data_IF_644637150678
#
_entry.id   IF_644637150678
#
_cell.length_a   1.000
_cell.length_b   1.000
_cell.length_c   1.000
_cell.angle_alpha   90.00
_cell.angle_beta   90.00
_cell.angle_gamma   90.00
#
_symmetry.space_group_name_H-M   'P 1'
#
loop_
_entity.id
_entity.type
_entity.pdbx_description
1 polymer ?
#
# COMPACT_ATOMS: atom_id res chain seq x y z
N UNK A 1 26.50 -13.26 -9.06
CA UNK A 1 26.17 -11.92 -8.54
C UNK A 1 25.41 -12.57 -7.39
N UNK A 2 25.46 -11.52 -5.97
CA UNK A 2 24.66 -11.73 -4.97
C UNK A 2 23.39 -11.09 -5.73
N UNK A 3 22.20 -11.88 -5.26
CA UNK A 3 21.06 -11.49 -5.73
C UNK A 3 20.01 -10.47 -4.93
N UNK A 4 19.19 -9.44 -6.21
CA UNK A 4 18.69 -7.92 -5.91
C UNK A 4 18.01 -8.79 -4.37
N UNK A 5 18.23 -7.67 -3.40
CA UNK A 5 17.10 -7.78 -2.29
C UNK A 5 16.39 -6.49 -2.16
N UNK A 6 15.11 -7.11 -1.81
CA UNK A 6 13.54 -6.27 -2.06
C UNK A 6 13.14 -6.68 -0.48
N UNK A 7 12.50 -5.15 -0.16
CA UNK A 7 12.17 -5.08 0.83
C UNK A 7 10.64 -4.41 0.49
N UNK A 8 9.64 -4.93 0.92
CA UNK A 8 8.32 -4.49 0.67
C UNK A 8 7.41 -3.85 1.71
N UNK A 9 6.86 -2.77 1.74
CA UNK A 9 6.01 -2.27 2.90
C UNK A 9 5.04 -2.72 2.50
N UNK A 10 3.87 -3.34 3.75
CA UNK A 10 2.49 -3.63 3.25
C UNK A 10 2.23 -3.14 4.58
N UNK A 11 1.00 -2.79 4.54
CA UNK A 11 -0.16 -2.53 5.81
C UNK A 11 -1.23 -3.09 5.57
N UNK A 12 -1.42 -3.79 7.15
CA UNK A 12 -3.14 -4.01 7.20
C UNK A 12 -4.07 -3.00 6.93
N UNK A 13 -5.21 -3.28 6.92
CA UNK A 13 -6.17 -2.01 6.65
C UNK A 13 -7.22 -2.43 6.55
N UNK A 14 -8.80 -2.25 6.93
CA UNK A 14 -9.95 -2.44 6.78
C UNK A 14 -9.77 -2.84 5.19
N UNK A 15 -10.75 -3.87 4.64
CA UNK A 15 -11.38 -4.29 3.24
C UNK A 15 -11.87 -2.82 2.84
N UNK A 16 -11.19 -2.24 1.71
CA UNK A 16 -11.90 -1.29 0.95
C UNK A 16 -13.04 -1.26 0.03
N UNK A 17 -13.31 -2.16 -0.36
CA UNK A 17 -14.48 -2.91 -0.78
C UNK A 17 -15.86 -3.29 0.18
N UNK A 18 -15.57 -3.26 1.74
CA UNK A 18 -16.98 -2.95 1.95
C UNK A 18 -17.42 -2.31 2.27
N UNK A 19 -19.43 -2.64 2.31
CA UNK A 19 -20.24 -1.65 1.94
C UNK A 19 -19.82 -0.37 3.08
N UNK A 20 -19.93 0.77 2.81
CA UNK A 20 -20.03 2.06 3.51
C UNK A 20 -21.16 2.10 4.80
N UNK A 21 -21.83 1.19 4.92
CA UNK A 21 -22.91 1.35 5.87
C UNK A 21 -22.20 0.36 7.15
N UNK A 22 -21.06 -0.27 6.73
CA UNK A 22 -20.33 -0.96 7.95
C UNK A 22 -19.21 0.01 8.54
N UNK A 23 -18.83 1.63 8.13
CA UNK A 23 -17.92 2.18 8.46
C UNK A 23 -18.87 3.26 9.45
N UNK A 24 -18.48 2.95 10.18
CA UNK A 24 -19.10 4.23 11.15
C UNK A 24 -17.83 5.50 11.45
N UNK A 25 -18.24 6.58 12.02
CA UNK A 25 -16.98 7.76 12.35
C UNK A 25 -17.74 8.18 13.55
N UNK A 26 -17.07 8.00 14.69
CA UNK A 26 -16.81 8.06 15.99
C UNK A 26 -16.22 9.57 16.12
N UNK A 27 -17.20 10.77 15.60
CA UNK A 27 -16.64 12.15 15.76
C UNK A 27 -15.84 12.39 17.47
N UNK A 28 -16.35 11.94 18.60
CA UNK A 28 -15.90 12.04 19.98
C UNK A 28 -14.73 11.65 20.40
N UNK A 29 -14.39 10.45 19.80
CA UNK A 29 -13.04 9.82 19.76
C UNK A 29 -12.61 10.30 18.59
N UNK A 30 -13.03 10.73 18.02
CA UNK A 30 -11.89 10.83 16.45
C UNK A 30 -11.34 9.82 15.70
N UNK A 31 -12.25 8.70 15.66
CA UNK A 31 -12.06 7.32 14.81
C UNK A 31 -12.68 6.80 14.12
N UNK A 32 -12.53 6.17 13.51
CA UNK A 32 -13.00 5.17 12.35
C UNK A 32 -13.73 3.50 12.65
N UNK A 33 -14.47 3.17 12.95
CA UNK A 33 -15.29 1.98 13.66
C UNK A 33 -15.16 1.17 12.18
N UNK A 34 -15.01 0.42 12.16
CA UNK A 34 -15.28 -1.01 10.91
C UNK A 34 -16.37 -1.97 11.68
N UNK A 35 -17.45 -1.74 11.81
CA UNK A 35 -17.95 -3.91 12.04
C UNK A 35 -18.10 -4.65 11.00
N UNK A 36 -17.61 -5.61 11.89
CA UNK A 36 -17.32 -6.97 10.84
C UNK A 36 -16.76 -7.01 9.51
N UNK A 37 -16.19 -5.78 9.07
CA UNK A 37 -15.57 -5.62 8.26
C UNK A 37 -13.78 -6.06 8.53
N UNK A 38 -13.41 -7.56 7.75
CA UNK A 38 -12.17 -7.93 7.52
C UNK A 38 -10.98 -7.18 7.42
N UNK A 39 -9.77 -7.20 8.23
CA UNK A 39 -8.69 -6.81 7.57
C UNK A 39 -7.82 -7.22 6.38
N UNK A 40 -7.73 -7.04 5.53
CA UNK A 40 -7.08 -6.94 4.25
C UNK A 40 -5.31 -6.75 4.27
N UNK A 41 -4.52 -6.94 3.25
CA UNK A 41 -3.90 -6.47 2.96
C UNK A 41 -4.34 -5.05 2.06
N UNK A 42 -3.18 -3.52 2.20
CA UNK A 42 -3.91 -2.85 1.81
C UNK A 42 -3.56 -3.47 0.06
N UNK A 43 -4.62 -2.73 -0.89
CA UNK A 43 -4.71 -3.01 -2.43
C UNK A 43 -3.00 -2.80 -2.98
N UNK A 44 -2.78 -1.49 -3.04
CA UNK A 44 -1.74 -1.16 -3.69
C UNK A 44 -0.51 -1.79 -3.20
N UNK A 45 -0.48 -2.14 -1.43
CA UNK A 45 0.90 -2.66 -1.20
C UNK A 45 1.06 -4.37 -1.59
N UNK A 46 -0.40 -4.86 -2.09
CA UNK A 46 -0.30 -6.05 -3.09
C UNK A 46 0.25 -6.16 -4.19
N UNK A 47 -0.34 -4.73 -4.70
CA UNK A 47 0.42 -4.61 -6.44
C UNK A 47 1.89 -4.32 -5.88
N UNK A 48 2.52 -4.15 -5.10
CA UNK A 48 3.85 -3.41 -4.74
C UNK A 48 4.50 -4.89 -4.60
N UNK A 49 4.04 -5.97 -3.71
CA UNK A 49 4.10 -7.30 -3.50
C UNK A 49 4.22 -7.93 -5.03
N UNK A 50 3.15 -7.55 -6.28
CA UNK A 50 3.31 -8.47 -7.31
C UNK A 50 4.78 -8.54 -8.16
N UNK A 51 4.66 -6.98 -7.85
CA UNK A 51 6.13 -5.99 -8.62
C UNK A 51 7.42 -7.12 -8.07
N UNK A 52 7.48 -7.34 -6.91
CA UNK A 52 8.46 -8.09 -5.78
C UNK A 52 8.65 -9.09 -6.31
N UNK A 53 7.95 -9.75 -7.03
CA UNK A 53 7.51 -10.88 -6.88
C UNK A 53 8.07 -11.09 -8.74
N UNK A 54 7.79 -10.37 -9.95
CA UNK A 54 7.79 -10.24 -10.96
C UNK A 54 9.50 -9.78 -11.14
N UNK A 55 10.22 -9.03 -10.50
CA UNK A 55 11.44 -9.21 -10.27
C UNK A 55 12.34 -10.01 -9.96
N UNK A 56 11.80 -10.66 -8.59
CA UNK A 56 12.16 -11.90 -8.21
C UNK A 56 12.33 -13.15 -9.53
N UNK A 57 11.24 -13.41 -10.17
CA UNK A 57 11.28 -14.75 -11.08
C UNK A 57 11.97 -14.17 -12.17
N UNK A 58 12.20 -12.72 -12.33
CA UNK A 58 13.26 -12.61 -13.49
C UNK A 58 14.58 -12.38 -13.54
N UNK A 59 14.80 -11.37 -12.06
CA UNK A 59 16.35 -11.57 -11.63
C UNK A 59 16.61 -12.62 -10.84
N UNK A 60 16.21 -13.24 -10.08
CA UNK A 60 16.16 -13.79 -8.87
C UNK A 60 16.48 -13.33 -7.62
N UNK A 61 15.76 -11.99 -7.17
CA UNK A 61 15.75 -11.39 -5.95
C UNK A 61 14.78 -12.17 -4.55
N UNK A 62 15.99 -11.72 -4.18
CA UNK A 62 15.03 -11.92 -2.32
C UNK A 62 14.47 -11.16 -1.94
N UNK A 63 13.08 -11.83 -1.49
CA UNK A 63 11.66 -10.34 -1.33
C UNK A 63 11.81 -10.79 0.54
N UNK A 64 11.80 -9.42 1.39
CA UNK A 64 11.19 -9.44 2.49
C UNK A 64 10.00 -8.43 2.66
N UNK A 65 8.98 -8.85 3.01
CA UNK A 65 7.79 -8.07 3.41
C UNK A 65 8.02 -7.49 5.00
N UNK A 66 7.73 -6.20 4.88
CA UNK A 66 8.05 -5.34 5.93
C UNK A 66 5.98 -4.75 6.73
N UNK A 67 6.12 -5.24 7.92
CA UNK A 67 4.61 -4.33 8.29
C UNK A 67 4.94 -3.80 9.61
N UNK A 68 4.05 -2.97 10.08
CA UNK A 68 3.77 -1.77 11.20
C UNK A 68 2.55 -1.71 11.35
N UNK A 69 2.91 -1.73 12.74
CA UNK A 69 1.30 -1.73 13.33
C UNK A 69 0.79 -2.35 14.92
N UNK A 70 0.15 -1.85 15.48
CA UNK A 70 -0.67 -2.68 16.39
C UNK A 70 -1.72 -3.79 16.38
N UNK A 71 -1.60 -5.25 17.51
CA UNK A 71 -2.67 -6.09 16.83
C UNK A 71 -2.86 -6.53 14.87
N UNK A 72 -1.18 -6.97 14.53
CA UNK A 72 -1.29 -7.27 12.94
C UNK A 72 -1.90 -8.85 13.10
N UNK A 73 -2.54 -8.70 11.96
CA UNK A 73 -3.57 -10.15 11.96
C UNK A 73 -2.28 -10.88 11.27
N UNK A 74 -1.65 -12.03 11.64
CA UNK A 74 -0.59 -12.99 11.24
C UNK A 74 -1.13 -13.64 10.27
N UNK A 75 -2.59 -13.85 10.08
CA UNK A 75 -3.36 -14.40 8.80
C UNK A 75 -3.00 -13.65 7.37
N UNK A 76 -3.77 -12.92 7.76
CA UNK A 76 -3.58 -11.51 6.34
C UNK A 76 -2.21 -11.81 5.75
N UNK A 77 -1.12 -10.90 6.46
CA UNK A 77 0.27 -10.54 6.04
C UNK A 77 0.96 -12.10 5.75
N UNK A 78 0.79 -13.61 5.89
CA UNK A 78 1.37 -15.04 5.69
C UNK A 78 0.62 -14.44 3.91
N UNK A 79 -0.27 -14.11 3.67
CA UNK A 79 -0.59 -14.04 2.40
C UNK A 79 0.80 -13.90 1.51
N UNK A 80 1.69 -12.66 1.52
CA UNK A 80 2.68 -12.54 1.15
C UNK A 80 3.50 -13.64 1.34
N UNK A 81 3.85 -14.18 2.29
CA UNK A 81 4.57 -15.46 1.87
C UNK A 81 4.03 -16.70 0.95
N UNK A 82 2.58 -16.88 1.34
CA UNK A 82 1.53 -18.06 -0.09
C UNK A 82 2.01 -17.44 -0.88
N UNK A 83 1.93 -16.44 -1.68
CA UNK A 83 2.34 -16.15 -3.06
C UNK A 83 3.77 -15.87 -3.64
N UNK A 84 4.79 -16.36 -2.43
CA UNK A 84 5.85 -15.79 -2.81
C UNK A 84 6.96 -15.50 -2.30
N UNK A 85 7.14 -14.48 -1.19
CA UNK A 85 7.80 -13.84 -0.36
C UNK A 85 8.58 -14.20 0.16
N UNK A 86 9.65 -14.02 0.30
CA UNK A 86 10.58 -15.31 1.11
C UNK A 86 10.40 -14.94 2.60
N UNK A 87 10.72 -13.62 3.16
CA UNK A 87 10.70 -13.44 4.81
C UNK A 87 9.79 -12.60 4.65
N UNK A 88 8.89 -12.58 5.90
CA UNK A 88 7.77 -11.19 6.62
C UNK A 88 8.59 -11.11 8.29
N UNK A 89 8.50 -9.69 8.15
CA UNK A 89 9.27 -9.23 9.74
C UNK A 89 7.88 -8.26 10.09
N UNK A 90 7.46 -8.71 10.64
CA UNK A 90 6.03 -7.76 11.32
C UNK A 90 6.54 -6.96 12.61
N UNK A 91 6.50 -5.38 12.78
CA UNK A 91 6.27 -4.56 14.01
C UNK A 91 4.76 -4.15 14.59
N UNK A 92 5.18 -5.25 15.75
CA UNK A 92 3.79 -5.62 16.10
C UNK A 92 3.83 -4.73 17.93
N UNK A 93 3.33 -3.93 17.77
CA UNK A 93 3.68 -2.92 19.47
C UNK A 93 2.59 -2.26 20.07
N UNK A 94 1.95 -2.26 20.85
CA UNK A 94 1.08 -1.33 21.29
C UNK A 94 1.14 -0.18 21.14
N UNK A 95 2.66 0.49 20.96
CA UNK A 95 2.99 1.70 20.77
C UNK A 95 2.92 2.22 19.66
N UNK A 96 2.74 1.15 18.23
CA UNK A 96 2.41 1.90 16.58
C UNK A 96 1.58 1.78 16.45
N UNK A 97 0.60 1.81 17.47
CA UNK A 97 -1.03 2.34 17.13
C UNK A 97 -1.25 3.61 16.78
N UNK A 98 -2.53 3.71 16.13
CA UNK A 98 -2.58 4.96 15.24
C UNK A 98 -1.52 5.95 14.99
N UNK A 99 -0.74 5.09 14.33
CA UNK A 99 0.54 6.12 13.37
C UNK A 99 0.21 7.15 12.45
N UNK A 100 0.75 8.24 12.23
CA UNK A 100 0.94 9.19 10.90
C UNK A 100 2.02 8.71 10.01
N UNK A 101 1.77 9.11 8.80
CA UNK A 101 2.45 8.80 7.88
C UNK A 101 4.16 9.28 8.30
N UNK A 102 4.40 9.97 8.78
CA UNK A 102 5.32 10.43 9.44
C UNK A 102 6.22 9.22 10.44
N UNK A 103 5.10 9.14 11.40
CA UNK A 103 5.65 8.37 12.45
C UNK A 103 5.94 6.51 11.98
N UNK A 104 5.00 6.67 11.25
CA UNK A 104 5.19 4.80 10.32
C UNK A 104 6.17 5.02 9.55
N UNK A 105 6.94 5.88 8.25
CA UNK A 105 8.27 6.04 7.92
C UNK A 105 9.10 5.73 9.05
N UNK A 106 9.41 6.99 10.09
CA UNK A 106 10.54 6.60 11.01
C UNK A 106 10.53 5.29 11.52
N UNK A 107 9.23 4.86 12.05
CA UNK A 107 9.64 3.44 12.43
C UNK A 107 10.15 2.21 11.32
N UNK A 108 9.49 2.33 10.21
CA UNK A 108 9.97 1.76 9.17
C UNK A 108 11.85 1.78 8.68
N UNK A 109 11.98 3.07 8.59
CA UNK A 109 13.14 3.17 8.69
C UNK A 109 13.85 2.83 9.38
N UNK A 110 13.84 2.80 10.98
CA UNK A 110 14.74 1.93 11.87
C UNK A 110 14.87 0.24 11.63
N UNK A 111 13.24 0.01 11.21
CA UNK A 111 13.46 -1.77 11.05
C UNK A 111 14.32 -1.54 9.69
N UNK A 112 14.55 -1.38 8.30
CA UNK A 112 14.91 -1.22 7.66
C UNK A 112 16.78 -1.08 7.63
N UNK A 113 16.80 -0.12 8.45
CA UNK A 113 18.23 0.16 8.96
C UNK A 113 18.86 -1.25 9.84
N UNK A 114 17.83 -2.07 10.58
CA UNK A 114 18.53 -3.10 11.29
C UNK A 114 18.46 -4.38 10.24
N UNK A 115 17.52 -3.99 9.44
CA UNK A 115 18.10 -5.49 8.09
C UNK A 115 18.86 -5.49 7.43
N UNK A 116 19.38 -4.04 7.36
CA UNK A 116 20.78 -4.11 6.59
C UNK A 116 20.91 -3.66 5.48
N UNK A 117 21.28 -4.44 4.66
CA UNK A 117 21.59 -4.71 3.20
C UNK A 117 20.16 -4.60 2.43
N UNK A 118 19.84 -4.20 1.61
CA UNK A 118 18.96 -3.62 0.56
C UNK A 118 19.13 -3.10 -0.47
N UNK A 119 18.68 -3.25 -1.71
CA UNK A 119 18.99 -2.78 -3.21
C UNK A 119 17.74 -1.83 -3.63
N UNK A 120 16.40 -2.27 -3.24
CA UNK A 120 15.02 -1.91 -4.10
C UNK A 120 14.09 -1.89 -2.53
N UNK A 121 13.41 -0.90 -2.23
CA UNK A 121 12.26 -0.97 -1.15
C UNK A 121 10.68 -0.39 -2.72
N UNK A 122 10.14 -1.79 -2.41
CA UNK A 122 8.89 -1.21 -2.67
C UNK A 122 7.84 -1.00 -1.78
N UNK A 123 6.19 0.22 -2.06
CA UNK A 123 5.68 0.04 -1.05
C UNK A 123 4.34 0.69 -2.08
N UNK A 124 3.14 0.66 -1.85
CA UNK A 124 1.93 1.19 -2.23
C UNK A 124 2.02 2.65 -2.18
N UNK A 125 1.47 3.20 -3.22
CA UNK A 125 1.47 4.87 -3.68
C UNK A 125 0.46 4.90 -2.58
N UNK A 126 -0.36 4.66 -1.99
CA UNK A 126 -1.37 5.23 -0.90
C UNK A 126 -1.57 4.25 0.21
N UNK A 127 -2.40 4.13 0.85
CA UNK A 127 -2.95 3.32 1.93
C UNK A 127 -4.79 3.27 1.65
N UNK A 128 -5.62 2.52 1.45
CA UNK A 128 -6.93 2.04 1.43
C UNK A 128 -7.82 2.85 2.57
N UNK A 129 -6.92 3.25 3.47
CA UNK A 129 -7.81 3.74 4.77
C UNK A 129 -7.40 5.16 5.03
N UNK A 130 -6.93 5.84 4.69
CA UNK A 130 -6.32 7.27 5.13
C UNK A 130 -6.22 7.80 3.53
N UNK A 131 -5.30 6.93 2.38
CA UNK A 131 -5.17 8.17 1.14
C UNK A 131 -4.08 8.65 1.22
N UNK A 132 -3.23 9.03 2.27
CA UNK A 132 -2.54 10.13 2.27
C UNK A 132 -0.92 9.93 1.33
N UNK A 133 -0.65 8.99 0.94
CA UNK A 133 -0.09 9.31 -0.29
C UNK A 133 1.67 9.48 0.20
N UNK A 134 2.01 9.27 1.46
CA UNK A 134 3.22 10.38 1.71
C UNK A 134 4.21 9.18 2.66
N UNK A 135 4.18 8.05 2.89
CA UNK A 135 5.24 7.19 3.79
C UNK A 135 5.76 6.91 3.09
N UNK A 136 5.48 6.42 2.30
CA UNK A 136 6.89 5.74 0.95
C UNK A 136 7.77 6.99 1.10
N UNK A 137 7.30 8.44 0.40
CA UNK A 137 7.88 8.95 -0.28
C UNK A 137 9.01 9.84 1.40
N UNK A 138 8.67 9.77 2.25
CA UNK A 138 9.09 10.18 3.65
C UNK A 138 9.96 9.38 4.02
N UNK A 139 9.87 7.90 4.04
CA UNK A 139 10.59 6.77 3.89
C UNK A 139 11.77 6.91 3.36
N UNK A 140 11.92 7.11 1.79
CA UNK A 140 12.87 7.51 1.00
C UNK A 140 13.77 8.68 1.53
N UNK A 141 13.16 9.31 2.29
CA UNK A 141 13.95 10.64 2.44
C UNK A 141 15.14 10.59 3.95
N UNK A 142 14.00 10.07 4.79
CA UNK A 142 14.76 9.22 6.43
C UNK A 142 15.49 7.83 5.91
N UNK A 143 16.21 7.53 4.96
CA UNK A 143 17.00 6.97 4.44
C UNK A 143 17.82 6.83 3.35
N UNK A 144 17.45 8.33 2.91
CA UNK A 144 18.03 9.46 2.23
C UNK A 144 18.83 8.44 0.70
N UNK A 145 17.71 7.78 0.62
CA UNK A 145 17.58 7.35 -0.78
C UNK A 145 16.72 8.11 -2.04
N UNK A 146 17.50 7.63 -3.62
CA UNK A 146 15.91 7.97 -4.31
C UNK A 146 14.94 7.56 -4.81
N UNK A 147 13.60 8.26 -4.35
CA UNK A 147 12.11 7.95 -4.39
C UNK A 147 11.80 8.07 -5.64
N UNK A 148 11.07 6.99 -6.48
CA UNK A 148 10.07 7.45 -7.59
C UNK A 148 8.78 6.95 -7.20
N UNK A 149 7.98 8.00 -7.32
CA UNK A 149 6.54 7.89 -6.96
C UNK A 149 5.48 7.52 -8.27
N UNK A 150 4.34 6.54 -8.15
CA UNK A 150 3.64 6.03 -8.99
C UNK A 150 4.00 5.01 -10.07
N UNK A 151 4.61 4.05 -9.84
CA UNK A 151 5.19 3.18 -10.99
C UNK A 151 4.34 2.35 -11.17
N UNK A 152 4.19 2.42 -12.68
CA UNK A 152 3.72 0.98 -13.28
C UNK A 152 3.87 0.32 -14.27
N UNK A 153 5.25 0.15 -14.08
CA UNK A 153 6.27 -0.87 -14.64
C UNK A 153 7.74 -0.36 -13.64
N UNK A 154 8.09 -1.48 -13.39
CA UNK A 154 9.39 -2.07 -12.88
C UNK A 154 10.32 -2.40 -13.50
N UNK A 155 11.61 -2.34 -13.90
CA UNK A 155 13.02 -3.25 -14.40
C UNK A 155 14.04 -2.86 -13.87
N UNK A 156 14.41 -3.79 -13.45
CA UNK A 156 16.62 -3.72 -12.83
C UNK A 156 17.82 -3.80 -14.30
N UNK A 157 17.85 -3.26 -14.79
CA UNK A 157 19.13 -2.96 -16.03
C UNK A 157 20.54 -2.52 -15.21
N UNK A 158 21.58 -3.71 -14.92
CA UNK A 158 22.90 -3.25 -14.69
C UNK A 158 22.81 -2.23 -13.34
N UNK A 159 22.61 -2.49 -11.98
CA UNK A 159 22.33 -1.45 -11.13
C UNK A 159 21.46 -0.59 -10.76
N UNK A 160 20.71 -0.81 -11.82
CA UNK A 160 19.64 0.79 -11.92
C UNK A 160 18.71 0.15 -11.87
N UNK A 161 17.20 1.25 -11.64
CA UNK A 161 16.01 0.61 -11.29
C UNK A 161 15.03 1.77 -12.42
N UNK A 162 14.96 1.49 -13.34
CA UNK A 162 14.47 1.68 -14.49
C UNK A 162 12.82 1.59 -14.10
N UNK A 163 11.97 3.31 -13.99
CA UNK A 163 10.27 2.96 -13.92
C UNK A 163 9.74 3.42 -14.87
N UNK A 164 8.61 2.96 -15.17
CA UNK A 164 7.37 4.01 -15.59
C UNK A 164 7.01 4.95 -14.90
N UNK A 165 7.16 5.90 -14.59
CA UNK A 165 6.17 6.28 -13.49
C UNK A 165 5.11 7.34 -14.75
N UNK A 166 4.08 7.12 -13.50
CA UNK A 166 2.38 7.73 -14.50
C UNK A 166 2.83 9.00 -14.11
N UNK A 167 2.13 9.95 -15.36
CA UNK A 167 1.69 11.15 -15.28
C UNK A 167 0.60 11.56 -15.89
N UNK A 168 0.10 12.64 -15.96
CA UNK A 168 -1.10 13.06 -16.89
C UNK A 168 -1.28 13.36 -18.15
N UNK A 169 -1.45 11.98 -18.59
CA UNK A 169 -1.83 11.82 -20.14
C UNK A 169 -0.31 10.91 -21.00
N UNK A 170 0.09 10.17 -20.15
CA UNK A 170 0.78 9.15 -19.94
C UNK A 170 1.88 8.71 -18.60
N UNK A 171 3.27 8.88 -19.64
CA UNK A 171 4.60 8.01 -18.32
C UNK A 171 5.53 8.80 -18.82
N UNK A 172 6.68 8.78 -17.67
CA UNK A 172 8.20 9.05 -18.07
C UNK A 172 9.02 8.02 -17.49
N UNK A 173 9.73 7.54 -18.55
CA UNK A 173 11.19 6.71 -18.14
C UNK A 173 12.11 7.04 -17.15
N UNK A 174 12.08 7.03 -16.04
CA UNK A 174 13.18 6.98 -14.88
C UNK A 174 13.50 6.30 -14.39
N UNK A 175 14.77 6.94 -14.81
CA UNK A 175 16.42 5.77 -14.09
C UNK A 175 16.86 6.16 -12.92
N UNK A 176 16.99 5.46 -11.93
CA UNK A 176 17.77 5.80 -10.89
C UNK A 176 18.72 4.66 -10.41
N UNK A 177 19.97 4.92 -9.70
CA UNK A 177 20.80 3.76 -9.11
C UNK A 177 20.13 3.44 -7.90
N UNK A 178 20.45 1.69 -7.70
CA UNK A 178 20.21 1.04 -6.51
C UNK A 178 21.33 1.37 -5.19
N UNK A 179 20.81 1.79 -4.01
CA UNK A 179 19.26 1.83 -3.91
C UNK A 179 18.73 2.76 -3.93
N UNK A 180 17.20 1.69 -4.10
CA UNK A 180 16.22 3.25 -4.24
C UNK A 180 15.20 2.80 -3.68
N UNK A 181 13.70 3.57 -3.12
CA UNK A 181 12.83 3.47 -3.31
C UNK A 181 11.73 3.69 -4.69
N UNK A 182 10.41 2.83 -4.98
CA UNK A 182 9.36 2.74 -5.62
C UNK A 182 8.38 2.79 -5.31
N UNK A 183 7.16 3.54 -5.16
CA UNK A 183 5.86 3.42 -4.72
C UNK A 183 5.17 3.16 -6.14
N UNK A 184 4.51 1.75 -5.40
CA UNK A 184 4.06 1.08 -7.20
C UNK A 184 2.03 1.81 -7.47
N UNK A 185 1.54 1.85 -8.18
CA UNK A 185 0.54 1.63 -8.50
C UNK A 185 -0.55 0.70 -9.01
N UNK A 186 -1.42 0.75 -8.94
CA UNK A 186 -2.67 -0.28 -9.30
C UNK A 186 -2.38 -0.90 -10.84
N UNK A 187 -1.85 -0.22 -11.85
CA UNK A 187 -1.47 -0.46 -13.30
C UNK A 187 -0.25 -1.44 -13.36
N UNK A 188 0.34 -1.39 -12.35
CA UNK A 188 1.48 -2.63 -12.68
C UNK A 188 0.87 -3.90 -12.38
N UNK A 189 -0.23 -4.61 -11.69
CA UNK A 189 -1.18 -6.01 -11.91
C UNK A 189 -1.60 -5.79 -10.59
N UNK A 190 -2.45 -6.96 -11.13
CA UNK A 190 -3.24 -7.68 -9.20
C UNK A 190 -2.45 -8.77 -8.72
N UNK A 191 -2.47 -8.54 -7.74
CA UNK A 191 -1.46 -9.49 -6.44
C UNK A 191 -2.12 -11.25 -7.29
N UNK A 192 -1.18 -12.08 -7.77
CA UNK A 192 -1.22 -13.62 -7.62
C UNK A 192 -1.90 -14.51 -6.53
N UNK A 193 -2.43 -15.19 -7.28
CA UNK A 193 -3.37 -16.02 -6.65
C UNK A 193 -2.13 -17.26 -5.81
N UNK A 194 -2.24 -17.52 -4.20
CA UNK A 194 -1.41 -19.07 -3.79
C UNK A 194 -2.11 -20.45 -4.05
N UNK A 195 -1.32 -21.20 -4.56
CA UNK A 195 -1.46 -22.12 -4.98
C UNK A 195 -1.91 -23.10 -3.65
N UNK A 196 -2.46 -23.90 -3.46
CA UNK A 196 -2.83 -24.56 -2.06
C UNK A 196 -1.73 -24.75 -1.33
N UNK A 197 -0.80 -25.65 -2.15
CA UNK A 197 0.39 -26.40 -1.42
C UNK A 197 1.15 -24.89 -0.87
N UNK A 198 1.51 -24.09 -1.62
CA UNK A 198 2.13 -22.96 -0.87
C UNK A 198 1.21 -22.36 0.40
N UNK A 199 0.23 -22.14 -0.26
CA UNK A 199 -0.68 -21.60 1.53
C UNK A 199 -0.78 -22.70 2.32
N UNK A 200 -0.59 -23.81 2.30
CA UNK A 200 -0.19 -24.43 3.17
C UNK A 200 1.48 -24.80 4.02
N UNK A 201 2.35 -24.36 2.96
CA UNK A 201 3.87 -24.07 3.22
C UNK A 201 4.01 -22.97 3.93
N UNK A 202 3.68 -21.73 3.43
CA UNK A 202 3.19 -20.23 3.93
C UNK A 202 3.00 -20.63 5.91
N UNK A 203 1.96 -21.31 6.09
CA UNK A 203 1.15 -21.28 7.61
C UNK A 203 2.91 -22.25 8.24
N UNK A 204 4.00 -22.74 7.62
CA UNK A 204 4.69 -23.38 8.53
C UNK A 204 5.72 -22.51 8.90
N UNK A 205 5.75 -21.77 7.63
CA UNK A 205 7.00 -20.82 7.65
C UNK A 205 7.07 -19.92 8.63
N UNK A 206 7.80 -19.31 9.16
CA UNK A 206 8.48 -18.41 10.54
C UNK A 206 8.48 -17.27 9.85
N UNK A 207 7.58 -16.54 10.94
CA UNK A 207 7.40 -15.05 10.87
C UNK A 207 8.59 -14.43 11.88
N UNK A 208 9.26 -13.18 11.54
CA UNK A 208 9.75 -12.31 12.93
C UNK A 208 8.90 -11.62 13.24
N UNK A 209 8.73 -11.18 14.60
CA UNK A 209 8.17 -10.22 15.55
C UNK A 209 9.08 -9.72 16.31
N UNK A 210 8.94 -7.91 15.80
CA UNK A 210 9.80 -7.06 16.20
C UNK A 210 8.91 -6.08 16.90
N UNK A 211 9.28 -5.52 18.21
CA UNK A 211 8.76 -4.47 18.93
C UNK A 211 9.63 -3.61 19.38
N UNK A 212 8.94 -2.80 19.77
CA UNK A 212 9.84 -0.53 19.64
C UNK A 212 10.65 -1.26 20.10
N UNK A 213 11.90 -1.85 21.04
CA UNK A 213 12.70 -2.22 21.82
C UNK A 213 13.89 -2.74 20.51
N UNK A 214 13.12 -3.29 19.93
CA UNK A 214 13.99 -3.92 18.52
C UNK A 214 14.38 -3.30 17.41
N UNK A 215 13.81 -1.91 17.24
CA UNK A 215 14.33 -0.93 16.73
C UNK A 215 14.47 0.42 17.03
N UNK A 216 14.84 0.27 18.42
CA UNK A 216 15.42 1.90 18.78
C UNK A 216 14.49 3.22 18.81
N UNK A 217 13.50 2.85 18.78
CA UNK A 217 12.56 4.08 18.92
C UNK A 217 12.36 4.59 19.84
N UNK A 218 12.64 6.22 19.21
CA UNK A 218 12.41 7.76 20.30
C UNK A 218 10.99 7.36 20.21
N UNK A 219 10.16 7.80 21.55
CA UNK A 219 9.08 7.52 21.69
C UNK A 219 8.57 9.20 21.26
N UNK A 220 9.05 10.33 21.28
CA UNK A 220 9.33 11.49 20.63
C UNK A 220 8.70 12.08 19.50
N UNK A 221 9.13 11.02 18.79
CA UNK A 221 8.97 11.20 16.75
C UNK A 221 7.41 10.10 17.03
N UNK A 222 7.13 9.82 17.63
CA UNK A 222 5.89 9.17 17.20
C UNK A 222 4.34 9.80 17.36
N UNK A 223 3.58 10.09 16.86
CA UNK A 223 2.56 10.65 16.46
C UNK A 223 2.14 11.82 16.83
N UNK A 224 3.18 12.46 15.43
CA UNK A 224 3.74 14.06 15.21
C UNK A 224 2.25 14.67 14.85
N UNK A 225 1.25 14.07 14.11
CA UNK A 225 0.29 14.48 13.82
C UNK A 225 -1.13 14.13 14.52
N UNK A 226 -1.70 15.30 15.07
CA UNK A 226 -2.89 15.16 16.02
C UNK A 226 -4.08 15.28 15.07
N UNK A 227 -5.07 14.59 15.42
CA UNK A 227 -6.35 14.51 14.42
C UNK A 227 -7.55 15.55 15.41
N UNK A 228 -7.70 16.92 14.69
CA UNK A 228 -8.63 17.71 15.20
C UNK A 228 -9.74 17.68 15.11
N UNK A 229 -10.37 16.96 14.55
CA UNK A 229 -11.42 16.79 14.02
C UNK A 229 -11.78 15.59 13.05
N UNK A 230 -12.67 14.56 13.24
CA UNK A 230 -13.20 13.48 12.35
C UNK A 230 -14.62 13.64 11.71
N UNK A 231 -15.15 13.92 10.62
CA UNK A 231 -16.17 13.99 10.33
C UNK A 231 -17.14 13.18 9.32
N UNK A 232 -18.17 12.87 9.48
CA UNK A 232 -19.01 11.72 8.38
C UNK A 232 -18.73 12.50 7.02
N UNK A 233 -17.96 11.75 5.95
CA UNK A 233 -18.38 11.91 4.73
C UNK A 233 -19.97 12.51 4.29
N UNK A 234 -20.09 14.26 3.73
CA UNK A 234 -21.20 14.70 3.50
C UNK A 234 -22.17 13.87 2.23
N UNK A 235 -22.98 13.31 2.19
CA UNK A 235 -23.29 12.67 1.19
C UNK A 235 -23.84 13.34 0.50
N UNK A 236 -23.05 14.09 -0.69
CA UNK A 236 -23.38 14.13 -2.27
C UNK A 236 -24.33 13.69 -2.21
N UNK A 237 -26.01 14.44 -2.10
CA UNK A 237 -27.26 13.65 -3.09
C UNK A 237 -26.79 13.86 -4.10
N UNK A 238 -26.73 13.13 -5.08
CA UNK A 238 -26.07 12.07 -5.86
C UNK A 238 -27.98 12.14 -6.30
N UNK A 239 -28.73 13.42 -7.03
CA UNK A 239 -29.41 13.28 -7.73
C UNK A 239 -29.37 12.29 -9.43
N UNK A 240 -30.15 11.64 -9.00
CA UNK A 240 -30.38 10.65 -10.11
C UNK A 240 -31.49 10.58 -11.40
N UNK A 241 -30.79 11.43 -12.92
CA UNK A 241 -32.33 11.44 -13.51
C UNK A 241 -32.27 10.14 -14.42
N UNK A 242 -33.20 10.01 -14.57
CA UNK A 242 -33.63 8.98 -15.59
C UNK A 242 -34.41 9.61 -16.48
N UNK A 243 -33.63 9.36 -17.62
CA UNK A 243 -33.74 9.96 -19.05
C UNK A 243 -35.14 9.46 -19.33
N UNK A 244 -36.07 9.59 -19.89
CA UNK A 244 -37.79 9.33 -20.77
C UNK A 244 -37.52 9.19 -21.95
N UNK A 245 -38.10 8.12 -22.68
CA UNK A 245 -37.90 8.16 -24.16
C UNK A 245 -38.47 6.74 -24.33
N UNK A 246 -39.19 6.24 -25.36
CA UNK A 246 -39.85 5.02 -25.57
C UNK A 246 -38.95 3.62 -26.02
N UNK A 247 -38.00 4.32 -26.70
CA UNK A 247 -36.50 3.78 -27.01
C UNK A 247 -35.26 4.06 -26.36
N UNK A 248 -34.47 2.74 -27.00
CA UNK A 248 -33.51 3.21 -25.94
C UNK A 248 -32.41 4.48 -27.10
N UNK A 249 -33.03 4.45 -28.39
CA UNK A 249 -32.65 5.51 -29.14
C UNK A 249 -33.05 6.77 -28.91
N UNK A 250 -34.17 7.11 -27.93
CA UNK A 250 -34.78 8.36 -27.87
C UNK A 250 -34.36 8.83 -26.71
N UNK A 251 -33.77 7.65 -25.60
CA UNK A 251 -33.29 7.82 -23.98
C UNK A 251 -31.81 8.45 -24.62
N UNK A 252 -31.41 7.97 -25.39
CA UNK A 252 -29.59 8.27 -25.72
C UNK A 252 -29.28 9.99 -26.02
N UNK A 253 -31.00 9.81 -26.96
CA UNK A 253 -30.79 11.56 -27.83
C UNK A 253 -30.59 12.44 -26.45
N UNK A 254 -32.13 12.05 -25.87
CA UNK A 254 -32.21 13.04 -24.71
C UNK A 254 -31.38 13.11 -23.60
N UNK A 255 -30.35 11.92 -23.72
CA UNK A 255 -29.12 12.32 -23.00
C UNK A 255 -28.34 13.22 -23.02
N UNK A 256 -27.80 12.85 -24.70
CA UNK A 256 -27.16 13.82 -25.44
C UNK A 256 -27.81 15.43 -25.21
N UNK A 257 -28.33 15.57 -25.30
CA UNK A 257 -29.37 17.19 -25.31
C UNK A 257 -29.58 17.26 -23.41
N UNK A 258 -29.72 16.90 -22.74
CA UNK A 258 -29.35 16.72 -21.45
C UNK A 258 -27.81 17.29 -21.00
N UNK A 259 -26.54 16.65 -21.69
CA UNK A 259 -25.27 16.41 -21.16
C UNK A 259 -24.98 18.18 -22.20
N UNK A 260 -25.40 18.12 -23.45
CA UNK A 260 -25.36 19.65 -23.74
C UNK A 260 -25.50 20.94 -23.37
N UNK A 261 -26.60 20.82 -22.25
CA UNK A 261 -26.92 21.82 -21.79
C UNK A 261 -26.77 22.32 -20.86
N UNK A 262 -25.83 20.99 -20.23
CA UNK A 262 -24.92 20.88 -18.62
C UNK A 262 -23.35 21.86 -19.01
N UNK A 263 -23.17 21.40 -20.39
CA UNK A 263 -21.69 21.89 -20.37
C UNK A 263 -21.70 23.53 -20.78
#
# INVERSE_FOLDING_TARGET
>A
MQGIKIIVCAKQVPDPEAPFTAVEVDSEAKKIRTKGIPPVINPFDENAIEAALCIKEEDGAEVTVLSVGAKISHAVLRKALAVGADNLILLDDPRFKDLDSYSTAYVLSNAIKKIGEYDLILAGRQAGDWDSGQTGLILGEMLEIVSINLARSIKIEDGTVVVEKMIQGGYELVRAKLPSLVTVSSEIGELRYPTVKRRLQALKQPIEIWSAEDVEINAERLKIIEIMELLPALGMGRQCHFMEGDAPEEKGENLAITLKGMA
#
